data_IF_078123990550
#
_entry.id   IF_078123990550
#
_cell.length_a   1.000
_cell.length_b   1.000
_cell.length_c   1.000
_cell.angle_alpha   90.00
_cell.angle_beta   90.00
_cell.angle_gamma   90.00
#
_symmetry.space_group_name_H-M   'P 1'
#
loop_
_entity.id
_entity.type
_entity.pdbx_description
1 polymer ?
#
# COMPACT_ATOMS: atom_id res chain seq x y z
N UNK A 1 4.89 15.85 -5.23
CA UNK A 1 5.55 15.39 -5.46
C UNK A 1 6.66 14.18 -4.94
N UNK A 2 6.26 13.16 -6.59
CA UNK A 2 7.26 12.35 -6.79
C UNK A 2 8.23 12.53 -7.88
N UNK A 3 9.09 11.82 -8.19
CA UNK A 3 9.80 11.52 -9.07
C UNK A 3 9.60 10.84 -10.05
N UNK A 4 9.59 11.02 -11.37
CA UNK A 4 9.23 10.23 -12.23
C UNK A 4 10.03 8.64 -12.48
N UNK A 5 10.97 8.68 -11.64
CA UNK A 5 12.17 7.32 -11.55
C UNK A 5 11.69 6.58 -10.19
N UNK A 6 10.48 7.08 -9.73
CA UNK A 6 9.88 6.66 -8.46
C UNK A 6 10.03 5.35 -8.41
N UNK A 7 10.49 4.60 -7.19
CA UNK A 7 10.86 3.06 -6.89
C UNK A 7 9.87 2.81 -6.07
N UNK A 8 8.69 1.91 -6.15
CA UNK A 8 8.05 1.46 -5.16
C UNK A 8 8.78 -0.08 -4.76
N UNK A 9 8.56 -0.79 -3.38
CA UNK A 9 8.54 -1.96 -3.25
C UNK A 9 7.76 -2.18 -1.85
N UNK A 10 7.18 -3.22 -2.47
CA UNK A 10 5.82 -3.49 -1.87
C UNK A 10 6.65 -4.71 -0.87
N UNK A 11 6.99 -5.02 0.45
CA UNK A 11 8.32 -5.99 0.65
C UNK A 11 6.82 -7.28 1.10
N UNK A 12 5.60 -7.03 1.44
CA UNK A 12 5.31 -8.49 1.90
C UNK A 12 4.72 -9.10 0.95
N UNK A 13 4.65 -8.47 -0.23
CA UNK A 13 4.50 -9.41 -1.35
C UNK A 13 6.16 -9.66 -2.45
N UNK A 14 6.68 -8.92 -2.00
CA UNK A 14 8.05 -9.16 -2.92
C UNK A 14 7.63 -8.12 -4.17
N UNK A 15 7.11 -7.44 -4.46
CA UNK A 15 6.93 -6.89 -5.62
C UNK A 15 7.15 -5.41 -5.69
N UNK A 16 8.43 -5.74 -6.37
CA UNK A 16 9.33 -4.35 -6.61
C UNK A 16 9.35 -3.48 -8.09
N UNK A 17 8.88 -2.67 -8.23
CA UNK A 17 8.78 -1.52 -9.57
C UNK A 17 8.85 -0.14 -9.72
N UNK A 18 9.42 0.34 -10.96
CA UNK A 18 10.48 1.22 -10.81
C UNK A 18 9.80 1.84 -12.02
N UNK A 19 9.46 3.62 -11.63
CA UNK A 19 8.46 4.29 -12.92
C UNK A 19 7.55 4.73 -12.42
N UNK A 20 6.89 6.08 -12.04
CA UNK A 20 5.04 6.55 -11.67
C UNK A 20 4.49 6.13 -12.29
N UNK A 21 4.10 5.36 -13.72
CA UNK A 21 3.49 4.77 -14.40
C UNK A 21 2.90 3.46 -14.04
N UNK A 22 3.98 2.31 -13.87
CA UNK A 22 3.70 1.30 -13.02
C UNK A 22 3.56 1.14 -11.82
N UNK A 23 3.77 2.14 -10.83
CA UNK A 23 3.63 2.38 -9.79
C UNK A 23 1.76 2.76 -9.51
N UNK A 24 1.71 3.46 -10.48
CA UNK A 24 0.52 3.85 -10.14
C UNK A 24 -0.93 2.84 -10.41
N UNK A 25 -0.51 1.36 -11.07
CA UNK A 25 -1.04 0.34 -11.88
C UNK A 25 -1.10 -0.39 -10.48
N UNK A 26 -0.12 0.12 -9.53
CA UNK A 26 -0.39 -0.83 -8.38
C UNK A 26 -1.75 -0.34 -7.25
N UNK A 27 -1.37 0.98 -7.43
CA UNK A 27 -1.79 1.62 -6.80
C UNK A 27 -3.57 1.36 -6.96
N UNK A 28 -3.90 1.69 -8.46
CA UNK A 28 -5.18 1.26 -9.24
C UNK A 28 -5.89 0.12 -8.77
N UNK A 29 -5.46 -0.52 -9.07
CA UNK A 29 -5.85 -2.45 -8.51
C UNK A 29 -6.09 -2.35 -6.77
N UNK A 30 -4.92 -1.63 -6.26
CA UNK A 30 -5.87 -1.52 -4.52
C UNK A 30 -7.05 -0.59 -4.55
N UNK A 31 -6.90 0.65 -5.41
CA UNK A 31 -8.13 1.36 -5.41
C UNK A 31 -9.50 0.72 -5.76
N UNK A 32 -9.18 0.05 -6.79
CA UNK A 32 -10.15 -1.17 -7.62
C UNK A 32 -10.51 -2.27 -6.79
N UNK A 33 -10.12 -2.71 -5.74
CA UNK A 33 -10.55 -3.78 -4.63
C UNK A 33 -10.78 -3.03 -3.72
N UNK A 34 -10.43 -1.53 -2.99
CA UNK A 34 -11.06 -1.19 -1.89
C UNK A 34 -11.19 0.33 -2.17
N UNK A 35 -12.24 0.78 -2.86
CA UNK A 35 -12.68 2.05 -3.43
C UNK A 35 -12.89 2.98 -2.70
N UNK A 36 -13.66 2.87 -1.10
CA UNK A 36 -13.51 3.70 -0.09
C UNK A 36 -12.61 3.10 1.43
N UNK A 37 -11.11 2.53 1.20
CA UNK A 37 -10.24 2.89 1.65
C UNK A 37 -9.59 4.43 2.89
N UNK A 38 -9.59 4.15 4.06
CA UNK A 38 -8.94 5.29 4.35
C UNK A 38 -7.79 5.08 5.23
N UNK A 39 -7.06 5.90 5.07
CA UNK A 39 -5.61 6.05 5.93
C UNK A 39 -5.75 6.71 7.32
N UNK A 40 -4.99 6.19 8.71
CA UNK A 40 -5.39 6.86 9.43
C UNK A 40 -4.05 6.94 10.25
N UNK A 41 -3.42 8.08 9.78
CA UNK A 41 -1.58 8.09 10.50
C UNK A 41 -1.55 8.42 11.76
N UNK A 42 -1.01 7.59 12.38
CA UNK A 42 -0.22 7.65 14.08
C UNK A 42 0.53 8.35 14.42
N UNK A 43 1.88 8.41 13.22
CA UNK A 43 3.06 9.01 13.69
C UNK A 43 3.65 9.53 12.44
N UNK A 44 4.80 10.02 12.25
CA UNK A 44 5.36 10.59 11.14
C UNK A 44 6.94 11.08 11.47
N UNK A 45 7.62 10.39 11.17
CA UNK A 45 9.15 11.06 12.21
C UNK A 45 9.90 10.80 10.39
N UNK A 46 10.87 12.14 10.34
CA UNK A 46 11.77 12.01 9.56
C UNK A 46 13.06 12.19 10.26
N UNK A 47 14.33 11.78 9.21
CA UNK A 47 15.46 11.97 9.88
C UNK A 47 16.53 12.15 8.21
N UNK A 48 17.28 12.99 7.97
CA UNK A 48 17.66 13.46 6.83
C UNK A 48 16.71 13.03 5.97
N UNK A 49 17.07 12.50 4.68
CA UNK A 49 16.38 12.46 3.83
C UNK A 49 15.07 11.06 3.82
N UNK A 50 14.89 10.82 5.03
CA UNK A 50 14.17 9.63 5.45
C UNK A 50 12.71 9.99 6.01
N UNK A 51 11.81 9.56 5.82
CA UNK A 51 10.33 9.88 6.30
C UNK A 51 9.48 8.14 6.64
N UNK A 52 9.53 8.02 7.75
CA UNK A 52 8.91 6.93 8.20
C UNK A 52 7.43 7.23 8.32
N UNK A 53 6.31 6.72 7.95
CA UNK A 53 5.18 7.12 8.35
C UNK A 53 3.84 5.72 8.92
N UNK A 54 3.50 5.81 10.27
CA UNK A 54 2.89 4.49 10.71
C UNK A 54 1.43 4.98 10.45
N UNK A 55 0.69 3.67 9.86
CA UNK A 55 -0.51 4.24 9.64
C UNK A 55 -1.72 2.96 9.88
N UNK A 56 -2.82 2.92 9.72
CA UNK A 56 -3.59 2.23 9.90
C UNK A 56 -4.48 2.42 8.37
N UNK A 57 -4.47 1.33 7.39
CA UNK A 57 -5.95 1.42 6.17
C UNK A 57 -6.61 0.60 6.80
N UNK A 58 -8.03 1.52 7.02
CA UNK A 58 -9.32 1.10 7.10
C UNK A 58 -10.26 0.90 5.95
N UNK A 59 -10.50 -0.64 5.41
CA UNK A 59 -10.72 -0.89 3.69
C UNK A 59 -11.93 -1.59 3.79
N UNK A 60 -12.83 -1.29 2.86
CA UNK A 60 -13.77 -2.64 2.78
C UNK A 60 -13.83 -2.96 1.62
N UNK A 61 -13.92 -4.43 1.25
CA UNK A 61 -13.68 -5.22 0.28
C UNK A 61 -14.32 -5.17 -0.82
N UNK A 62 -14.75 -4.21 -1.82
CA UNK A 62 -16.19 -4.53 -2.71
C UNK A 62 -15.42 -4.56 -3.88
N UNK A 63 -14.25 -4.61 -4.38
CA UNK A 63 -14.22 -4.79 -6.17
C UNK A 63 -13.10 -5.91 -6.27
N UNK A 64 -12.63 -6.53 -7.22
CA UNK A 64 -12.03 -7.34 -7.26
C UNK A 64 -10.21 -7.04 -7.42
N UNK A 65 -10.15 -8.20 -6.10
CA UNK A 65 -8.71 -8.41 -5.58
C UNK A 65 -7.94 -9.46 -6.30
N UNK A 66 -6.98 -9.00 -6.87
CA UNK A 66 -5.75 -9.98 -7.27
C UNK A 66 -4.70 -10.28 -6.20
N UNK A 67 -4.83 -11.97 -6.05
CA UNK A 67 -3.94 -12.92 -5.45
C UNK A 67 -3.35 -13.82 -6.18
N UNK A 68 -2.02 -14.06 -5.49
CA UNK A 68 -1.19 -15.38 -6.22
C UNK A 68 -1.76 -16.03 -6.68
N UNK A 69 -3.10 -16.60 -6.05
CA UNK A 69 -4.19 -17.67 -6.70
C UNK A 69 -5.19 -17.20 -7.33
N UNK A 70 -5.19 -16.22 -7.97
CA UNK A 70 -5.85 -15.72 -9.07
C UNK A 70 -6.94 -14.19 -8.35
N UNK A 71 -7.84 -14.00 -9.17
CA UNK A 71 -8.72 -12.86 -8.66
C UNK A 71 -9.58 -12.97 -7.51
N UNK A 72 -10.04 -12.20 -6.70
CA UNK A 72 -10.82 -12.70 -5.97
C UNK A 72 -12.00 -11.62 -5.42
N UNK A 73 -13.46 -12.02 -6.03
CA UNK A 73 -14.27 -11.19 -5.95
C UNK A 73 -14.36 -10.35 -4.53
N UNK A 74 -15.00 -9.31 -4.52
CA UNK A 74 -15.41 -8.61 -3.44
C UNK A 74 -15.86 -9.14 -2.41
N UNK A 75 -15.47 -9.26 -0.98
CA UNK A 75 -16.30 -9.89 0.24
C UNK A 75 -17.31 -8.93 0.80
N UNK A 76 -17.48 -7.61 0.60
CA UNK A 76 -18.22 -7.05 1.57
C UNK A 76 -17.86 -6.47 2.82
N UNK A 77 -16.38 -7.38 3.17
CA UNK A 77 -16.06 -7.21 4.49
C UNK A 77 -15.22 -5.99 4.43
N UNK A 78 -14.85 -5.83 6.06
CA UNK A 78 -13.96 -4.62 6.75
C UNK A 78 -12.99 -5.28 6.73
N UNK A 79 -11.90 -4.52 6.78
CA UNK A 79 -10.35 -4.93 7.57
C UNK A 79 -9.94 -3.36 7.97
N UNK A 80 -8.91 -3.44 9.34
CA UNK A 80 -8.18 -2.46 9.18
C UNK A 80 -6.70 -2.94 9.74
N UNK A 81 -5.90 -2.58 9.12
CA UNK A 81 -4.50 -3.34 8.21
C UNK A 81 -3.68 -2.27 8.95
N UNK A 82 -2.48 -2.26 9.90
CA UNK A 82 -1.30 -1.84 10.53
C UNK A 82 -0.33 -1.82 8.91
N UNK A 83 -0.14 -0.63 9.04
CA UNK A 83 1.16 -0.50 7.52
C UNK A 83 2.39 0.72 8.30
N UNK A 84 3.84 0.17 7.73
CA UNK A 84 4.41 1.25 7.34
C UNK A 84 5.13 1.57 5.99
N UNK A 85 5.23 2.96 6.50
CA UNK A 85 5.60 3.48 4.64
C UNK A 85 7.09 4.19 5.19
N UNK A 86 7.85 3.82 4.42
CA UNK A 86 9.09 4.25 4.54
C UNK A 86 9.82 4.98 3.25
N UNK A 87 9.55 6.09 2.83
CA UNK A 87 9.77 7.19 2.17
C UNK A 87 11.26 7.59 2.32
N UNK A 88 12.27 7.63 0.64
CA UNK A 88 13.01 7.90 0.49
C UNK A 88 13.14 9.77 -0.32
N UNK A 89 13.24 10.54 0.43
CA UNK A 89 13.50 12.31 -0.44
C UNK A 89 14.31 12.22 -1.24
N UNK A 90 14.52 13.49 -1.87
CA UNK A 90 15.26 13.60 -2.95
C UNK A 90 14.93 15.21 -3.45
N UNK A 91 15.11 16.53 -3.16
CA UNK A 91 15.12 17.35 -3.66
C UNK A 91 13.57 18.28 -3.50
N UNK A 92 12.96 17.60 -2.11
CA UNK A 92 11.54 17.43 -2.11
C UNK A 92 10.76 16.82 -2.53
N UNK A 93 11.27 15.71 -3.22
CA UNK A 93 10.56 14.95 -4.16
C UNK A 93 10.32 13.56 -3.49
N UNK A 94 9.50 12.95 -3.25
CA UNK A 94 9.82 11.18 -3.01
C UNK A 94 10.36 10.21 -4.31
N UNK A 95 11.49 9.63 -3.99
CA UNK A 95 12.50 9.23 -4.99
C UNK A 95 12.62 7.22 -4.67
N UNK A 96 10.84 7.06 -3.31
CA UNK A 96 11.02 5.31 -3.12
C UNK A 96 10.57 5.47 -2.00
N UNK A 97 9.67 4.06 -2.03
CA UNK A 97 8.87 4.36 -1.02
C UNK A 97 8.89 2.37 -0.71
N UNK A 98 9.50 1.88 0.27
CA UNK A 98 8.87 0.53 0.97
C UNK A 98 8.09 0.91 1.85
N UNK A 99 7.10 -0.32 1.59
CA UNK A 99 5.52 -0.69 2.05
C UNK A 99 5.32 -1.78 2.55
N UNK A 100 5.15 -1.68 3.76
CA UNK A 100 4.92 -2.74 5.01
C UNK A 100 3.71 -2.92 5.35
N UNK A 101 3.26 -4.04 5.08
CA UNK A 101 1.66 -4.08 5.58
C UNK A 101 1.40 -5.67 6.12
N UNK A 102 0.51 -5.81 7.06
CA UNK A 102 0.17 -6.78 7.69
C UNK A 102 -0.96 -7.99 6.76
N UNK A 103 -0.26 -8.54 5.74
CA UNK A 103 -1.39 -9.25 4.62
C UNK A 103 -1.83 -10.72 5.39
N UNK A 104 -1.49 -10.76 6.19
CA UNK A 104 -2.13 -11.97 7.34
C UNK A 104 -3.41 -11.55 7.62
N UNK A 105 -2.98 -10.45 8.59
CA UNK A 105 -4.50 -10.09 9.17
C UNK A 105 -5.50 -9.34 8.30
N UNK A 106 -5.14 -8.90 7.17
CA UNK A 106 -6.06 -8.08 5.96
C UNK A 106 -6.81 -9.65 5.51
N UNK A 107 -6.13 -10.28 5.21
CA UNK A 107 -6.80 -11.60 4.58
C UNK A 107 -7.68 -12.43 5.51
N UNK A 108 -7.43 -12.82 6.41
CA UNK A 108 -7.98 -12.95 8.07
C UNK A 108 -9.26 -12.32 8.63
N UNK A 109 -9.13 -11.15 8.01
CA UNK A 109 -10.25 -10.20 8.36
C UNK A 109 -11.29 -10.12 7.47
N UNK A 110 -10.90 -10.11 5.94
CA UNK A 110 -11.40 -10.58 4.76
C UNK A 110 -12.18 -12.07 4.65
N UNK A 111 -11.55 -12.64 5.44
CA UNK A 111 -11.87 -14.20 5.21
C UNK A 111 -11.17 -15.03 4.09
N UNK A 112 -10.36 -14.75 3.96
CA UNK A 112 -9.55 -15.49 2.94
C UNK A 112 -8.31 -16.10 2.88
N UNK A 113 -8.00 -16.41 3.83
CA UNK A 113 -6.94 -17.29 4.03
C UNK A 113 -7.15 -18.52 4.70
#
# INVERSE_FOLDING_TARGET
>A
AVSPDFQYDEVVTGRNVSGIDAVLEIWDGWAAAFPHSEAEFHSAVASGNTVVLELTWNVTHTGPMPTPNGEVIGTGKTASVRAISVLEMENGKAVSCRQYFDMGTLLSQLGLN
#
